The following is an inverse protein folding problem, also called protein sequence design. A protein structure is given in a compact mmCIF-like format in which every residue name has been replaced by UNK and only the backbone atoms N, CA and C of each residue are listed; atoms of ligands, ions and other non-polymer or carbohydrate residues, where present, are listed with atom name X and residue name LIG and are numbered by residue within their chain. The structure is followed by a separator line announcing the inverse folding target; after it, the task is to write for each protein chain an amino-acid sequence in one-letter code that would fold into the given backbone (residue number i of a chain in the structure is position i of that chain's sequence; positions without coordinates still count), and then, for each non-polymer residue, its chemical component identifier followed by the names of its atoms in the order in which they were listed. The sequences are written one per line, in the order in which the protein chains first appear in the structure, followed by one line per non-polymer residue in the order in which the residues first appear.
data_IF_245927120952
#
_entry.id   IF_245927120952
#
_cell.length_a   1.000
_cell.length_b   1.000
_cell.length_c   1.000
_cell.angle_alpha   90.00
_cell.angle_beta   90.00
_cell.angle_gamma   90.00
#
_symmetry.space_group_name_H-M   'P 1'
#
loop_
_entity.id
_entity.type
_entity.pdbx_description
1 polymer ?
#
# COMPACT_ATOMS: atom_id res chain seq x y z
N UNK A 1 22.79 1.40 29.23
CA UNK A 1 21.88 0.55 29.12
C UNK A 1 21.46 0.06 31.06
N UNK A 2 21.53 0.60 31.65
CA UNK A 2 21.25 0.36 32.95
C UNK A 2 20.13 -1.13 33.37
N UNK A 3 20.58 -2.11 33.20
CA UNK A 3 19.59 -3.74 33.59
C UNK A 3 18.97 -2.85 34.88
N UNK A 4 17.83 -2.50 34.99
CA UNK A 4 16.76 -2.70 36.38
C UNK A 4 16.77 -4.29 36.53
N UNK A 5 17.49 -4.76 37.20
CA UNK A 5 17.27 -5.94 37.29
C UNK A 5 16.34 -6.94 37.63
N UNK A 6 15.77 -7.77 37.16
CA UNK A 6 14.57 -8.53 37.50
C UNK A 6 13.41 -7.62 37.79
N UNK A 7 12.95 -6.33 37.61
CA UNK A 7 11.59 -5.83 37.99
C UNK A 7 10.35 -5.55 36.79
N UNK A 8 9.67 -6.59 36.87
CA UNK A 8 8.64 -6.39 35.63
C UNK A 8 7.88 -5.35 35.10
N UNK A 9 8.25 -4.60 33.97
CA UNK A 9 7.39 -3.84 33.97
C UNK A 9 6.89 -3.71 33.26
N UNK A 10 5.50 -3.55 33.70
CA UNK A 10 3.72 -3.60 32.79
C UNK A 10 3.77 -2.12 31.79
N UNK A 11 3.88 -2.30 31.05
CA UNK A 11 3.13 -1.55 29.67
C UNK A 11 1.83 -1.80 29.23
N UNK A 12 0.71 -1.23 29.67
CA UNK A 12 -0.33 -1.08 29.32
C UNK A 12 -0.79 -0.36 28.23
N UNK A 13 -1.09 -1.02 27.07
CA UNK A 13 -1.96 0.08 25.82
C UNK A 13 -3.04 -0.17 26.00
N UNK A 14 -4.03 0.97 25.98
CA UNK A 14 -5.30 1.35 26.05
C UNK A 14 -5.65 1.57 24.77
N UNK A 15 -6.55 0.51 23.71
CA UNK A 15 -6.75 0.61 22.61
C UNK A 15 -7.60 -0.47 21.87
N UNK A 16 -9.06 0.43 21.40
CA UNK A 16 -10.28 -0.41 20.67
C UNK A 16 -9.14 -1.49 19.40
N UNK A 17 -9.81 -2.91 19.51
CA UNK A 17 -9.54 -3.66 18.66
C UNK A 17 -10.05 -3.13 17.14
N UNK A 18 -11.10 -2.57 17.01
CA UNK A 18 -11.71 -2.16 16.00
C UNK A 18 -11.16 -0.71 15.28
N UNK A 19 -10.64 -0.47 15.69
CA UNK A 19 -9.97 1.55 14.85
C UNK A 19 -9.32 0.90 13.21
N UNK A 20 -9.87 1.69 12.55
CA UNK A 20 -9.25 1.23 11.41
C UNK A 20 -7.67 1.93 11.19
N UNK A 21 -7.51 2.38 12.47
CA UNK A 21 -5.91 2.96 13.18
C UNK A 21 -5.17 2.47 14.17
N UNK A 22 -4.51 2.29 14.42
CA UNK A 22 -3.79 1.95 16.08
C UNK A 22 -4.13 3.21 16.43
N UNK A 23 -4.70 3.79 17.46
CA UNK A 23 -5.23 4.73 17.99
C UNK A 23 -4.05 4.20 18.97
N UNK A 24 -2.55 4.79 19.16
CA UNK A 24 -1.71 5.03 20.27
C UNK A 24 -2.49 6.11 20.80
N UNK A 25 -3.00 5.97 22.49
CA UNK A 25 -3.33 6.74 22.82
C UNK A 25 -2.31 8.28 22.67
N UNK A 26 -2.42 9.29 23.12
CA UNK A 26 -1.59 10.19 23.11
C UNK A 26 -1.26 10.64 24.41
N UNK A 27 -1.89 10.04 25.09
CA UNK A 27 -1.97 10.20 27.04
C UNK A 27 -2.62 8.55 27.50
N UNK A 28 -2.27 7.60 26.99
CA UNK A 28 -3.47 5.91 27.94
C UNK A 28 -1.33 5.37 27.99
N UNK A 29 -0.10 5.64 27.87
CA UNK A 29 0.14 4.76 28.38
C UNK A 29 0.61 4.91 29.79
N UNK A 30 0.41 3.81 30.75
CA UNK A 30 0.46 3.63 31.89
C UNK A 30 1.13 2.71 32.20
N UNK A 31 2.35 3.10 32.83
CA UNK A 31 3.45 2.54 32.99
C UNK A 31 3.40 2.26 34.22
N UNK A 32 3.64 0.92 34.47
CA UNK A 32 3.59 0.81 36.10
C UNK A 32 4.87 -0.78 36.48
N UNK A 33 5.17 0.00 37.49
CA UNK A 33 6.01 -1.26 38.59
C UNK A 33 5.90 -1.55 39.79
N UNK A 34 4.80 -2.83 39.43
CA UNK A 34 4.39 -3.98 40.61
C UNK A 34 5.46 -3.61 41.80
N UNK A 35 6.55 -4.23 41.89
CA UNK A 35 7.23 -4.14 42.93
C UNK A 35 8.44 -3.13 42.75
N UNK A 36 8.61 -2.22 42.35
CA UNK A 36 9.73 -1.00 42.58
C UNK A 36 9.37 -0.76 43.73
N UNK A 37 9.00 -0.12 44.73
CA UNK A 37 9.08 0.32 45.82
C UNK A 37 9.78 -0.65 46.86
N UNK A 38 9.99 -1.94 46.67
CA UNK A 38 10.93 -2.16 47.28
C UNK A 38 12.35 -2.23 47.28
N UNK A 39 12.57 -1.67 46.10
CA UNK A 39 14.34 -1.93 45.31
C UNK A 39 14.14 0.11 45.10
N UNK A 40 13.40 0.72 44.89
CA UNK A 40 13.60 1.85 44.65
C UNK A 40 12.85 3.02 45.18
N UNK A 41 13.06 4.20 45.59
CA UNK A 41 12.71 5.48 46.28
C UNK A 41 11.83 6.04 45.20
N UNK A 42 10.84 6.80 45.95
CA UNK A 42 9.82 7.26 45.05
C UNK A 42 10.21 8.19 43.72
N UNK A 43 10.98 9.01 44.28
CA UNK A 43 11.87 9.81 43.23
C UNK A 43 12.76 9.05 42.60
N UNK A 44 13.05 7.81 42.64
CA UNK A 44 13.42 7.11 41.35
C UNK A 44 12.73 6.29 40.67
N UNK A 45 11.92 5.79 41.37
CA UNK A 45 10.74 5.41 40.69
C UNK A 45 10.16 6.50 39.61
N UNK A 46 10.12 7.69 39.87
CA UNK A 46 9.24 8.89 39.12
C UNK A 46 10.46 9.41 38.31
N UNK A 47 11.79 9.72 38.20
CA UNK A 47 12.47 9.50 37.34
C UNK A 47 12.64 8.08 36.11
N UNK A 48 12.19 6.87 36.25
CA UNK A 48 12.49 5.76 35.44
C UNK A 48 10.88 5.89 34.81
N UNK A 49 9.88 6.47 35.45
CA UNK A 49 8.67 6.30 34.84
C UNK A 49 8.83 7.29 33.64
N UNK A 50 9.06 8.66 34.22
CA UNK A 50 9.28 9.54 32.79
C UNK A 50 10.13 9.37 31.92
N UNK A 51 11.30 9.17 32.23
CA UNK A 51 12.70 8.35 31.23
C UNK A 51 11.57 7.35 30.21
N UNK A 52 10.95 6.36 30.74
CA UNK A 52 9.93 5.18 30.09
C UNK A 52 8.50 6.02 29.67
N UNK A 53 8.08 7.23 29.57
CA UNK A 53 7.19 7.67 29.42
C UNK A 53 7.42 8.19 28.24
N UNK A 54 8.79 9.23 28.53
CA UNK A 54 8.96 9.77 26.88
C UNK A 54 9.18 9.00 25.62
N UNK A 55 10.26 7.99 26.25
CA UNK A 55 10.71 6.66 25.18
C UNK A 55 9.56 6.12 23.92
N UNK A 56 8.54 5.52 25.35
CA UNK A 56 7.05 5.21 24.60
C UNK A 56 6.52 5.89 23.79
N UNK A 57 6.69 7.55 24.17
CA UNK A 57 5.86 8.40 23.15
C UNK A 57 6.32 8.67 21.83
N UNK A 58 7.81 8.81 21.73
CA UNK A 58 9.06 8.69 20.77
C UNK A 58 8.37 7.78 20.24
N UNK A 59 8.58 6.74 20.21
CA UNK A 59 8.48 5.50 19.58
C UNK A 59 6.89 5.09 18.90
N UNK A 60 5.75 5.68 19.63
CA UNK A 60 4.77 5.78 19.38
C UNK A 60 4.26 6.71 18.17
N UNK A 61 4.89 7.98 18.60
CA UNK A 61 4.65 9.08 17.29
C UNK A 61 5.15 8.47 15.60
N UNK A 62 6.47 7.80 15.90
CA UNK A 62 7.22 7.06 14.48
C UNK A 62 6.27 5.90 14.35
N UNK A 63 5.98 5.38 15.02
CA UNK A 63 4.80 4.42 14.79
C UNK A 63 3.75 4.68 13.79
N UNK A 64 2.89 6.30 14.87
CA UNK A 64 1.91 6.79 14.18
C UNK A 64 2.38 7.33 12.32
N UNK A 65 3.32 8.23 12.38
CA UNK A 65 3.84 8.72 11.57
C UNK A 65 4.21 7.39 10.05
N UNK A 66 4.79 6.27 10.54
CA UNK A 66 4.83 5.06 9.00
C UNK A 66 3.60 4.35 9.30
N UNK A 67 2.81 4.22 9.80
CA UNK A 67 1.48 3.91 9.71
C UNK A 67 0.54 4.56 8.65
N UNK A 68 0.69 5.89 9.26
CA UNK A 68 0.24 6.90 7.95
C UNK A 68 0.42 6.83 6.58
N UNK A 69 2.29 6.58 6.56
CA UNK A 69 2.76 6.60 5.03
C UNK A 69 2.14 5.18 4.93
N UNK A 70 2.47 4.22 5.36
CA UNK A 70 1.78 2.91 5.23
C UNK A 70 0.55 2.45 3.81
N UNK A 71 -0.59 3.54 4.83
CA UNK A 71 -1.42 3.93 4.38
C UNK A 71 -2.00 4.86 3.28
N UNK A 72 -1.24 5.51 3.39
CA UNK A 72 -1.38 6.83 2.19
C UNK A 72 -0.89 5.61 0.79
N UNK A 73 0.39 5.34 1.12
CA UNK A 73 1.03 4.35 -0.09
C UNK A 73 -0.27 3.02 -0.52
N UNK A 74 -0.86 2.71 0.38
CA UNK A 74 -2.05 1.51 0.06
C UNK A 74 -3.50 2.57 -0.53
N UNK A 75 -3.89 3.38 -0.18
CA UNK A 75 -5.03 4.24 -0.71
C UNK A 75 -4.74 4.70 -2.68
N UNK A 76 -5.53 4.28 -3.06
CA UNK A 76 -5.72 3.62 -4.22
C UNK A 76 -6.24 5.66 -4.77
N UNK A 77 -5.97 6.13 -5.84
CA UNK A 77 -6.40 7.65 -6.49
C UNK A 77 -7.44 7.55 -7.77
N UNK A 78 -7.20 6.59 -8.49
CA UNK A 78 -7.59 6.29 -9.87
C UNK A 78 -6.84 6.78 -10.62
N UNK A 79 -5.49 7.26 -10.51
CA UNK A 79 -4.67 7.76 -11.00
C UNK A 79 -4.14 7.03 -12.89
N UNK A 80 -4.05 7.99 -13.74
CA UNK A 80 -3.76 7.03 -14.87
C UNK A 80 -2.01 7.12 -14.88
N UNK A 81 -1.57 6.03 -14.79
CA UNK A 81 -0.27 5.82 -14.57
C UNK A 81 0.75 5.68 -16.23
N UNK A 82 0.13 5.59 -17.42
CA UNK A 82 0.94 5.47 -18.46
C UNK A 82 -0.84 5.63 -19.39
N UNK A 83 -0.32 6.20 -20.26
CA UNK A 83 -1.18 6.65 -21.88
C UNK A 83 -0.09 6.48 -23.00
N UNK A 84 -1.00 5.71 -23.68
CA UNK A 84 -0.21 5.72 -25.37
C UNK A 84 -1.38 6.41 -26.37
N UNK A 85 -1.50 6.90 -27.29
CA UNK A 85 -2.27 6.71 -28.52
C UNK A 85 -1.48 6.27 -29.60
N UNK A 86 -1.93 6.10 -30.27
CA UNK A 86 -1.62 5.29 -31.65
C UNK A 86 -2.86 5.79 -32.92
N UNK A 87 -2.53 6.07 -33.96
CA UNK A 87 -3.53 6.09 -34.87
C UNK A 87 -5.32 5.30 -34.44
N UNK A 88 -5.46 4.44 -34.31
CA UNK A 88 -6.61 3.70 -33.73
C UNK A 88 -6.91 3.54 -32.23
N UNK A 89 -6.31 3.78 -31.45
CA UNK A 89 -6.29 2.85 -30.11
C UNK A 89 -5.50 3.74 -29.12
N UNK A 90 -5.95 3.90 -27.81
CA UNK A 90 -5.15 3.89 -26.77
C UNK A 90 -4.98 3.00 -25.86
N UNK A 91 -4.24 2.89 -25.27
CA UNK A 91 -3.42 2.23 -24.44
C UNK A 91 -3.30 3.05 -22.87
N UNK A 92 -4.15 2.83 -21.90
CA UNK A 92 -4.30 3.54 -20.69
C UNK A 92 -4.03 2.63 -19.45
N UNK A 93 -3.07 2.82 -18.51
CA UNK A 93 -2.71 1.97 -17.95
C UNK A 93 -3.37 2.78 -16.59
N UNK A 94 -4.35 2.39 -15.62
CA UNK A 94 -4.96 3.11 -14.47
C UNK A 94 -4.81 2.14 -13.21
N UNK A 95 -4.45 2.98 -11.76
CA UNK A 95 -4.98 2.60 -10.84
C UNK A 95 -6.19 1.76 -10.48
N UNK A 96 -6.24 0.83 -10.00
CA UNK A 96 -7.53 0.67 -9.84
C UNK A 96 -7.82 0.40 -8.40
N UNK A 97 -9.20 1.06 -8.12
CA UNK A 97 -9.94 1.65 -6.75
C UNK A 97 -10.24 0.68 -6.22
N UNK A 98 -9.56 -0.89 -6.27
CA UNK A 98 -9.74 -1.87 -4.99
C UNK A 98 -8.54 -1.24 -4.07
N UNK A 99 -9.15 -2.01 -3.03
CA UNK A 99 -7.87 -1.59 -1.97
C UNK A 99 -7.34 -2.53 -2.26
N UNK A 100 -5.88 -2.75 -2.13
CA UNK A 100 -4.50 -3.60 -1.94
C UNK A 100 -4.32 -3.81 -0.80
N UNK A 101 -4.12 -5.06 -0.14
CA UNK A 101 -3.56 -5.68 1.32
C UNK A 101 -2.43 -5.77 1.66
N UNK A 102 -1.72 -5.58 2.55
CA UNK A 102 -0.44 -6.49 2.51
C UNK A 102 -0.73 -8.07 3.49
N UNK A 103 -0.12 -8.53 2.25
CA UNK A 103 -0.98 -9.74 3.15
C UNK A 103 0.61 -10.20 4.03
N UNK A 104 0.64 -11.20 4.58
CA UNK A 104 2.03 -11.52 5.39
C UNK A 104 2.82 -12.55 4.52
N UNK A 105 3.15 -11.99 3.47
CA UNK A 105 3.80 -12.84 2.99
C UNK A 105 5.75 -12.55 3.16
N UNK A 106 6.51 -13.68 2.36
CA UNK A 106 7.63 -13.42 2.34
C UNK A 106 8.60 -11.75 1.75
N UNK A 107 7.56 -11.12 0.81
CA UNK A 107 7.94 -9.98 0.76
C UNK A 107 7.86 -8.69 1.47
N UNK A 108 6.78 -8.97 2.50
CA UNK A 108 6.05 -7.78 3.01
C UNK A 108 7.32 -6.79 3.57
N UNK A 109 8.93 -7.34 4.18
CA UNK A 109 9.96 -6.17 4.63
C UNK A 109 10.78 -5.16 3.76
N UNK A 110 10.32 -6.12 2.35
CA UNK A 110 10.72 -5.08 0.99
C UNK A 110 9.94 -4.43 0.57
N UNK A 111 8.61 -4.58 0.23
CA UNK A 111 7.47 -3.70 0.33
C UNK A 111 8.00 -2.28 1.41
N UNK A 112 7.48 -2.72 2.25
CA UNK A 112 7.55 -1.82 3.84
C UNK A 112 8.76 -0.70 3.52
N UNK A 113 10.08 -1.55 3.22
CA UNK A 113 11.28 -0.69 3.17
C UNK A 113 10.79 0.25 1.92
N UNK A 114 10.45 0.01 0.50
CA UNK A 114 10.28 0.66 -0.38
C UNK A 114 9.29 1.96 0.82
N UNK A 115 7.77 1.28 0.70
CA UNK A 115 7.17 2.76 1.16
C UNK A 115 7.20 3.58 1.94
N UNK A 116 8.58 3.14 3.14
CA UNK A 116 8.41 4.06 4.41
C UNK A 116 10.10 4.79 3.64
N UNK A 117 11.38 4.20 2.99
CA UNK A 117 12.43 4.59 2.59
C UNK A 117 12.55 5.40 0.87
N UNK A 118 11.28 4.60 0.27
CA UNK A 118 11.66 4.92 -1.02
C UNK A 118 10.41 5.73 -1.75
N UNK A 119 9.36 6.19 -0.96
CA UNK A 119 8.27 6.72 -1.08
C UNK A 119 7.24 5.85 -2.12
N UNK A 120 7.52 4.61 -2.22
CA UNK A 120 7.10 3.77 -2.92
C UNK A 120 5.58 3.78 -2.96
N UNK A 121 4.58 3.37 -3.65
CA UNK A 121 2.68 3.35 -3.83
C UNK A 121 3.29 1.76 -4.27
N UNK A 122 1.47 1.28 -3.82
CA UNK A 122 1.20 -0.62 -3.82
C UNK A 122 -0.79 -0.49 -3.96
N UNK A 123 -0.39 -0.66 -5.33
CA UNK A 123 -1.64 -0.70 -5.75
C UNK A 123 -1.64 -1.81 -6.91
N UNK A 124 -3.43 -2.55 -7.39
CA UNK A 124 -3.50 -3.18 -8.37
C UNK A 124 -3.89 -2.01 -9.32
N UNK A 125 -3.51 -2.55 -10.89
CA UNK A 125 -3.65 -1.99 -11.64
C UNK A 125 -4.05 -2.28 -12.86
N UNK A 126 -4.86 -1.78 -13.62
CA UNK A 126 -5.78 -2.05 -15.04
C UNK A 126 -4.77 -1.27 -16.03
N UNK A 127 -5.24 -2.44 -17.04
CA UNK A 127 -4.95 -2.31 -18.51
C UNK A 127 -6.30 -1.74 -19.31
N UNK A 128 -6.28 -1.01 -20.10
CA UNK A 128 -6.98 -0.69 -20.70
C UNK A 128 -6.66 -0.51 -22.91
N UNK A 129 -6.92 -1.35 -23.67
CA UNK A 129 -7.10 -1.11 -24.75
C UNK A 129 -8.54 -0.85 -25.38
N UNK A 130 -8.23 0.99 -25.70
CA UNK A 130 -9.62 1.61 -26.51
C UNK A 130 -9.99 1.73 -27.79
N UNK A 131 -10.85 1.29 -28.07
CA UNK A 131 -10.75 1.86 -29.96
C UNK A 131 -10.52 3.36 -29.72
N UNK A 132 -10.22 4.00 -30.51
CA UNK A 132 -10.20 5.54 -30.73
C UNK A 132 -11.36 6.61 -31.70
N UNK A 133 -11.63 5.65 -32.23
CA UNK A 133 -12.99 5.86 -33.26
C UNK A 133 -14.57 5.31 -32.73
N UNK A 134 -14.25 4.67 -31.78
CA UNK A 134 -15.53 4.32 -31.31
C UNK A 134 -15.94 4.35 -29.32
N UNK A 135 -14.55 4.70 -28.92
CA UNK A 135 -14.43 4.91 -27.46
C UNK A 135 -14.75 3.39 -26.58
N UNK A 136 -14.44 2.72 -27.32
CA UNK A 136 -14.97 1.06 -26.93
C UNK A 136 -13.93 0.40 -26.60
N UNK A 137 -14.05 -0.04 -25.14
CA UNK A 137 -13.15 -1.20 -24.52
C UNK A 137 -13.03 -2.10 -25.66
N UNK A 138 -11.68 -2.55 -25.83
CA UNK A 138 -11.49 -4.24 -27.00
C UNK A 138 -10.80 -5.51 -26.29
N UNK A 139 -10.34 -4.87 -24.95
CA UNK A 139 -9.31 -5.74 -24.16
C UNK A 139 -9.15 -4.80 -22.71
N UNK A 140 -9.27 -6.01 -21.65
CA UNK A 140 -8.66 -5.39 -20.04
C UNK A 140 -7.92 -6.10 -20.16
N UNK A 141 -6.91 -5.87 -19.03
CA UNK A 141 -6.20 -7.06 -17.88
C UNK A 141 -5.76 -6.24 -16.79
N UNK A 142 -5.44 -7.11 -15.89
CA UNK A 142 -5.26 -6.47 -14.23
C UNK A 142 -4.17 -7.42 -13.40
N UNK A 143 -3.26 -6.49 -13.14
CA UNK A 143 -2.23 -6.86 -12.18
C UNK A 143 -2.51 -6.49 -10.57
N UNK A 144 -1.76 -7.26 -10.07
CA UNK A 144 -2.35 -7.53 -8.41
C UNK A 144 -1.07 -7.24 -8.01
N UNK A 145 -0.96 -6.16 -6.70
CA UNK A 145 0.22 -6.31 -5.87
C UNK A 145 1.70 -5.59 -6.38
N UNK A 146 0.64 -4.06 -7.54
CA UNK A 146 1.81 -3.47 -7.77
C UNK A 146 2.99 -2.78 -7.08
N UNK A 147 4.32 -2.45 -6.92
CA UNK A 147 4.86 -1.86 -6.25
C UNK A 147 5.53 -1.15 -7.06
N UNK A 148 5.15 0.36 -6.87
CA UNK A 148 6.03 1.53 -8.14
C UNK A 148 6.63 2.63 -6.95
N UNK A 149 8.04 2.30 -7.71
CA UNK A 149 8.88 4.03 -7.03
C UNK A 149 8.49 5.16 -7.53
N UNK A 150 8.68 6.12 -7.16
CA UNK A 150 8.87 7.68 -8.10
C UNK A 150 9.80 7.87 -8.53
N UNK A 151 9.81 8.04 -9.87
CA UNK A 151 10.56 8.53 -11.03
C UNK A 151 11.04 7.40 -11.82
N UNK A 152 11.18 5.82 -11.51
CA UNK A 152 11.11 4.88 -11.85
C UNK A 152 10.58 4.19 -13.33
N UNK A 153 10.62 4.47 -14.31
CA UNK A 153 10.50 4.14 -15.60
C UNK A 153 9.09 2.75 -15.65
N UNK A 154 7.80 2.68 -16.23
CA UNK A 154 6.51 2.10 -16.14
C UNK A 154 7.16 0.98 -16.73
N UNK A 155 8.10 0.24 -17.57
CA UNK A 155 8.74 -0.97 -17.59
C UNK A 155 9.37 -1.83 -16.02
N UNK A 156 9.38 -1.00 -15.38
CA UNK A 156 10.31 -1.75 -13.83
C UNK A 156 9.06 -2.49 -13.47
N UNK A 157 7.70 -2.25 -13.72
CA UNK A 157 6.63 -2.20 -12.36
C UNK A 157 5.43 -3.13 -13.35
N UNK A 158 5.40 -2.85 -14.76
CA UNK A 158 4.81 -3.11 -15.60
C UNK A 158 5.06 -4.66 -16.46
N UNK A 159 3.83 -5.33 -16.08
CA UNK A 159 4.20 -6.93 -16.89
C UNK A 159 3.80 -6.69 -18.56
N UNK A 160 4.89 -6.74 -19.31
CA UNK A 160 5.02 -7.08 -20.52
C UNK A 160 4.14 -7.64 -20.79
N UNK A 161 4.63 -8.95 -20.03
CA UNK A 161 3.72 -10.25 -20.94
C UNK A 161 2.01 -10.03 -20.66
N UNK A 162 1.77 -9.74 -19.63
CA UNK A 162 -0.21 -8.98 -19.99
C UNK A 162 -0.19 -8.72 -20.51
N UNK A 163 0.69 -7.26 -20.92
CA UNK A 163 0.58 -5.71 -21.84
C UNK A 163 0.54 -7.18 -22.98
N UNK A 164 1.46 -7.91 -23.28
CA UNK A 164 1.40 -8.29 -25.12
C UNK A 164 0.21 -8.99 -24.72
N UNK A 165 -0.33 -9.85 -24.01
CA UNK A 165 -1.47 -10.62 -23.97
C UNK A 165 -3.01 -9.79 -24.37
N UNK A 166 -2.70 -8.19 -23.67
CA UNK A 166 -4.11 -7.76 -23.61
C UNK A 166 -4.09 -7.18 -24.78
N UNK A 167 -2.88 -6.79 -25.87
CA UNK A 167 -3.00 -6.57 -26.98
C UNK A 167 -3.17 -7.32 -28.00
N UNK A 168 -3.03 -8.78 -27.67
CA UNK A 168 -3.19 -9.59 -28.37
C UNK A 168 -4.86 -9.70 -28.82
N UNK A 169 -5.10 -10.09 -27.57
CA UNK A 169 -7.26 -10.18 -27.37
C UNK A 169 -7.51 -8.86 -28.03
N UNK A 170 -6.82 -7.53 -27.91
CA UNK A 170 -7.53 -6.57 -28.37
C UNK A 170 -7.59 -6.74 -29.87
N UNK A 171 -6.52 -7.60 -30.17
CA UNK A 171 -6.63 -7.67 -32.30
C UNK A 171 -7.44 -8.68 -32.21
N UNK A 172 -7.59 -9.97 -31.66
CA UNK A 172 -8.65 -10.67 -31.75
C UNK A 172 -10.44 -10.33 -31.94
N UNK A 173 -10.78 -9.69 -31.15
CA UNK A 173 -11.34 -8.67 -30.88
C UNK A 173 -12.11 -7.81 -32.35
N UNK A 174 -11.24 -7.23 -32.65
CA UNK A 174 -11.46 -6.11 -33.99
C UNK A 174 -11.75 -7.13 -34.88
N UNK A 175 -10.76 -8.61 -35.60
CA UNK A 175 -10.51 -9.31 -36.09
C UNK A 175 -12.30 -10.28 -36.45
N UNK A 176 -12.68 -10.61 -35.32
CA UNK A 176 -14.18 -10.97 -34.90
C UNK A 176 -14.75 -9.99 -35.52
N UNK A 177 -15.12 -8.65 -34.82
CA UNK A 177 -15.90 -7.76 -35.46
C UNK A 177 -15.86 -7.45 -36.83
N UNK A 178 -14.59 -7.50 -37.58
CA UNK A 178 -14.42 -7.35 -39.15
C UNK A 178 -14.66 -8.42 -39.82
N UNK A 179 -14.74 -9.30 -39.42
CA UNK A 179 -15.33 -10.68 -40.05
C UNK A 179 -16.90 -11.03 -39.90
N UNK A 180 -17.33 -10.14 -38.54
CA UNK A 180 -19.01 -10.36 -38.36
C UNK A 180 -19.31 -9.12 -39.61
N UNK A 181 -19.04 -8.05 -39.88
CA UNK A 181 -19.57 -6.81 -40.47
C UNK A 181 -19.38 -7.38 -41.82
N UNK A 182 -18.12 -8.21 -42.48
CA UNK A 182 -17.56 -8.65 -43.74
C UNK A 182 -19.20 -9.49 -44.00
N UNK A 183 -19.36 -10.47 -43.14
CA UNK A 183 -20.67 -11.25 -43.49
C UNK A 183 -22.31 -10.67 -43.79
N UNK A 184 -22.31 -8.99 -43.46
CA UNK A 184 -23.46 -8.78 -43.31
C UNK A 184 -23.36 -8.38 -45.37
N UNK A 185 -24.23 -8.69 -45.82
CA UNK A 185 -24.72 -8.69 -46.92
C UNK A 185 -25.33 -7.25 -47.47
N UNK A 186 -24.79 -6.19 -47.97
CA UNK A 186 -25.43 -5.18 -48.28
C UNK A 186 -26.98 -5.61 -49.14
N UNK A 187 -28.45 -5.00 -48.32
CA UNK A 187 -29.78 -5.20 -48.99
C UNK A 187 -29.69 -4.78 -50.32
#
# INVERSE_FOLDING_TARGET
MTKIAGTPAQIILSGSRYADAPQLPEDGTQIAFPWAGEWLTEPEIQAVTDCLSRAVRDISRQVWEDARRIKAALTTRGETLFYRQTRNFRLVVKENDMPCWLDDDDNLPVVLDAILNKGARYSSVEFFVISDNVDQILACGQMCDVLRIPGEPPRRWMDLTLLHEVMAEARAEISLVRNALSAIRPV
#
